data_IF_971720503387
#
_entry.id   IF_971720503387
#
_cell.length_a   1.000
_cell.length_b   1.000
_cell.length_c   1.000
_cell.angle_alpha   90.00
_cell.angle_beta   90.00
_cell.angle_gamma   90.00
#
_symmetry.space_group_name_H-M   'P 1'
#
loop_
_entity.id
_entity.type
_entity.pdbx_description
1 polymer ?
#
# COMPACT_ATOMS: atom_id res chain seq x y z
N UNK A 1 4.90 -27.42 5.01
CA UNK A 1 3.46 -26.63 4.72
C UNK A 1 2.56 -27.33 3.33
N UNK A 2 1.68 -27.91 3.33
CA UNK A 2 1.22 -28.14 1.64
C UNK A 2 1.00 -26.92 1.17
N UNK A 3 0.41 -25.72 2.00
CA UNK A 3 -0.51 -24.48 1.27
C UNK A 3 0.95 -23.36 1.11
N UNK A 4 1.90 -23.74 1.40
CA UNK A 4 3.01 -23.20 0.91
C UNK A 4 3.19 -22.21 -0.39
N UNK A 5 2.97 -20.89 -0.83
CA UNK A 5 2.88 -20.69 -2.29
C UNK A 5 4.26 -21.28 -3.30
N UNK A 6 3.66 -21.75 -4.21
CA UNK A 6 4.81 -22.31 -5.31
C UNK A 6 5.82 -20.88 -5.35
N UNK A 7 7.18 -21.69 -5.81
CA UNK A 7 8.65 -20.15 -5.56
C UNK A 7 7.94 -19.38 -6.59
N UNK A 8 7.37 -19.62 -7.63
CA UNK A 8 6.62 -18.23 -8.62
C UNK A 8 5.86 -17.30 -7.82
N UNK A 9 4.91 -18.31 -6.95
CA UNK A 9 3.82 -17.05 -6.01
C UNK A 9 4.44 -16.72 -5.02
N UNK A 10 5.35 -16.89 -4.22
CA UNK A 10 6.19 -16.15 -3.12
C UNK A 10 7.45 -15.31 -3.92
N UNK A 11 7.73 -15.28 -5.02
CA UNK A 11 8.17 -14.08 -5.66
C UNK A 11 7.45 -12.95 -5.88
N UNK A 12 6.14 -13.10 -6.29
CA UNK A 12 5.19 -12.16 -6.42
C UNK A 12 5.02 -11.62 -4.93
N UNK A 13 4.77 -12.24 -4.39
CA UNK A 13 4.04 -11.94 -2.57
C UNK A 13 5.34 -11.17 -2.32
N UNK A 14 7.00 -11.35 -2.46
CA UNK A 14 7.79 -10.54 -2.58
C UNK A 14 8.07 -9.05 -2.88
N UNK A 15 7.42 -9.09 -4.09
CA UNK A 15 7.60 -7.98 -4.68
C UNK A 15 6.86 -7.15 -4.40
N UNK A 16 4.80 -7.75 -4.06
CA UNK A 16 4.15 -6.90 -3.72
C UNK A 16 4.95 -5.81 -2.42
N UNK A 17 5.23 -7.33 -1.24
CA UNK A 17 5.94 -6.01 -0.25
C UNK A 17 6.96 -5.79 -0.47
N UNK A 18 7.84 -5.29 -0.87
CA UNK A 18 9.06 -4.35 -1.27
C UNK A 18 8.26 -3.45 -2.18
N UNK A 19 7.29 -3.50 -3.27
CA UNK A 19 6.41 -2.36 -4.04
C UNK A 19 6.11 -1.76 -3.06
N UNK A 20 5.16 -2.01 -1.53
CA UNK A 20 4.37 -1.04 -0.85
C UNK A 20 5.56 -0.82 0.48
N UNK A 21 6.65 -1.35 0.43
CA UNK A 21 7.74 -0.62 1.59
C UNK A 21 7.15 -1.48 2.64
N UNK A 22 6.66 -2.53 2.79
CA UNK A 22 6.29 -3.31 3.94
C UNK A 22 4.91 -2.16 4.68
N UNK A 23 4.68 -0.93 3.86
CA UNK A 23 3.66 -0.25 4.81
C UNK A 23 2.18 -1.59 5.01
N UNK A 24 2.38 -1.77 6.32
CA UNK A 24 0.67 -2.67 7.19
C UNK A 24 -0.37 -2.15 6.02
N UNK A 25 -1.04 -0.77 6.06
CA UNK A 25 -1.78 -0.30 5.32
C UNK A 25 -2.41 -0.49 4.12
N UNK A 26 -0.74 -0.56 3.13
CA UNK A 26 -0.57 -0.50 1.92
C UNK A 26 -0.66 -2.18 1.75
N UNK A 27 -0.60 -2.80 2.66
CA UNK A 27 -0.08 -4.60 2.73
C UNK A 27 -1.88 -5.08 2.62
N UNK A 28 -2.85 -4.62 3.45
CA UNK A 28 -3.91 -4.61 3.79
C UNK A 28 -5.06 -3.98 2.19
N UNK A 29 -4.93 -2.87 2.04
CA UNK A 29 -5.56 -2.60 0.96
C UNK A 29 -5.18 -3.49 -0.40
N UNK A 30 -4.08 -4.26 -0.66
CA UNK A 30 -3.97 -5.41 -1.69
C UNK A 30 -4.18 -6.40 -1.63
N UNK A 31 -4.20 -7.02 -0.48
CA UNK A 31 -4.73 -8.17 0.43
C UNK A 31 -6.18 -8.35 -0.20
N UNK A 32 -6.76 -7.20 0.42
CA UNK A 32 -8.20 -7.17 -1.00
C UNK A 32 -8.96 -7.41 -1.93
N UNK A 33 -7.55 -7.24 -3.05
CA UNK A 33 -7.84 -7.45 -4.16
C UNK A 33 -7.10 -8.88 -4.70
N UNK A 34 -6.36 -9.65 -4.45
CA UNK A 34 -6.00 -10.99 -4.34
C UNK A 34 -7.15 -11.78 -4.69
N UNK A 35 -8.21 -11.56 -4.22
CA UNK A 35 -9.31 -11.95 -4.94
C UNK A 35 -9.87 -12.15 -6.30
N UNK A 36 -9.74 -10.56 -6.65
CA UNK A 36 -10.60 -10.50 -7.84
C UNK A 36 -9.78 -10.35 -8.74
N UNK A 37 -7.74 -10.04 -8.50
CA UNK A 37 -6.72 -10.21 -9.27
C UNK A 37 -5.87 -11.28 -9.48
N UNK A 38 -5.77 -11.85 -8.10
CA UNK A 38 -4.74 -12.74 -7.95
C UNK A 38 -3.59 -12.17 -7.27
N UNK A 39 -2.58 -12.97 -7.08
CA UNK A 39 -0.85 -12.41 -6.68
C UNK A 39 -0.24 -12.22 -7.80
N UNK A 40 -0.22 -12.57 -8.89
CA UNK A 40 0.85 -12.21 -9.76
C UNK A 40 0.06 -10.75 -10.64
N UNK A 41 -0.93 -11.14 -11.51
CA UNK A 41 -1.72 -9.84 -11.71
C UNK A 41 -1.31 -8.49 -11.29
N UNK A 42 -1.65 -8.99 -9.55
CA UNK A 42 -1.51 -7.70 -8.64
C UNK A 42 0.08 -7.13 -8.81
N UNK A 43 0.84 -7.98 -8.86
CA UNK A 43 2.14 -7.47 -8.03
C UNK A 43 2.92 -6.72 -9.84
N UNK A 44 2.36 -6.94 -11.08
CA UNK A 44 2.07 -6.24 -12.30
C UNK A 44 1.70 -5.02 -11.83
N UNK A 45 0.36 -5.21 -11.73
CA UNK A 45 -0.74 -3.48 -12.02
C UNK A 45 0.23 -2.87 -10.46
N UNK A 46 0.88 -2.98 -10.06
CA UNK A 46 1.56 -2.05 -8.77
C UNK A 46 3.24 -1.46 -9.00
N UNK A 47 3.22 -1.89 -10.47
CA UNK A 47 4.14 -0.87 -11.29
C UNK A 47 3.36 0.60 -11.58
N UNK A 48 2.38 0.80 -10.69
CA UNK A 48 1.68 2.19 -10.29
C UNK A 48 1.25 2.45 -9.15
N UNK A 49 2.04 2.64 -8.22
CA UNK A 49 2.22 2.01 -6.69
C UNK A 49 0.79 2.36 -6.37
N UNK A 50 -0.12 3.54 -6.70
CA UNK A 50 -1.29 3.95 -5.95
C UNK A 50 -2.35 4.21 -6.86
N UNK A 51 -2.28 3.68 -7.95
CA UNK A 51 -3.66 3.86 -8.47
C UNK A 51 -4.41 2.59 -8.46
N UNK A 52 -3.66 1.27 -8.04
CA UNK A 52 -4.21 0.08 -7.37
C UNK A 52 -5.00 0.29 -6.61
N UNK A 53 -4.09 1.06 -4.99
CA UNK A 53 -4.51 1.09 -3.87
C UNK A 53 -5.65 2.34 -3.65
N UNK A 54 -6.01 3.13 -4.38
CA UNK A 54 -7.12 4.15 -4.54
C UNK A 54 -8.67 3.77 -3.78
N UNK A 55 -9.14 2.58 -4.44
CA UNK A 55 -10.03 2.24 -3.73
C UNK A 55 -9.97 1.53 -2.66
N UNK A 56 -10.95 2.66 -1.54
CA UNK A 56 -10.86 1.96 0.24
C UNK A 56 -11.45 0.65 0.69
N UNK A 57 -11.25 0.12 1.78
CA UNK A 57 -11.27 -0.66 2.73
C UNK A 57 -12.76 -0.47 3.72
N UNK A 58 -13.49 -0.72 3.15
CA UNK A 58 -15.09 -0.38 3.68
C UNK A 58 -15.27 -1.67 4.82
N UNK A 59 -15.11 -0.37 5.87
CA UNK A 59 -14.91 -0.78 7.19
C UNK A 59 -13.73 -0.03 7.88
N UNK A 60 -12.49 0.57 7.45
CA UNK A 60 -11.78 1.27 8.14
C UNK A 60 -12.49 3.15 8.60
N UNK A 61 -11.54 3.50 9.48
CA UNK A 61 -12.15 5.19 9.70
C UNK A 61 -11.66 5.64 8.94
N UNK A 62 -12.26 7.15 8.28
CA UNK A 62 -12.75 7.42 6.96
C UNK A 62 -10.61 7.83 6.80
N UNK A 63 -9.90 8.23 8.04
CA UNK A 63 -8.56 8.56 7.41
C UNK A 63 -7.48 7.60 7.22
N UNK A 64 -8.58 6.38 7.18
CA UNK A 64 -7.67 4.89 6.90
C UNK A 64 -8.31 4.05 5.87
N UNK A 65 -8.90 4.54 5.35
CA UNK A 65 -9.76 4.04 3.99
C UNK A 65 -8.62 3.91 2.95
N UNK A 66 -8.20 4.60 2.97
CA UNK A 66 -7.03 4.75 1.62
C UNK A 66 -5.85 5.22 2.13
N UNK A 67 -4.72 4.99 1.54
CA UNK A 67 -3.43 5.27 1.50
C UNK A 67 -3.20 7.13 1.39
N UNK A 68 -3.87 7.80 0.51
CA UNK A 68 -4.08 8.98 0.45
C UNK A 68 -4.49 9.97 1.66
N UNK A 69 -5.74 9.30 2.21
CA UNK A 69 -6.53 9.62 3.18
C UNK A 69 -5.66 9.90 4.63
N UNK A 70 -4.23 8.85 4.82
CA UNK A 70 -3.54 8.22 5.73
C UNK A 70 -2.59 9.90 5.41
N UNK A 71 -2.03 10.07 4.20
CA UNK A 71 -0.85 10.58 3.97
C UNK A 71 -1.22 12.21 4.43
N UNK A 72 -2.72 12.56 4.21
CA UNK A 72 -3.17 13.90 4.24
C UNK A 72 -3.34 13.95 5.46
N UNK A 73 -3.99 12.74 6.58
CA UNK A 73 -4.17 13.06 7.90
C UNK A 73 -3.07 13.34 8.81
N UNK A 74 -1.05 12.44 7.98
CA UNK A 74 -0.53 12.59 8.88
C UNK A 74 0.70 13.67 8.49
N UNK A 75 0.05 14.49 7.31
CA UNK A 75 0.40 15.73 7.08
C UNK A 75 -0.52 17.05 7.74
N UNK A 76 -1.61 16.50 8.30
CA UNK A 76 -1.89 17.61 8.98
C UNK A 76 -1.70 17.85 10.76
N UNK A 77 -1.22 16.58 10.98
CA UNK A 77 -0.25 16.30 12.81
C UNK A 77 1.04 17.02 12.98
N UNK A 78 1.65 17.31 11.20
CA UNK A 78 2.91 18.02 11.58
C UNK A 78 2.58 19.42 12.02
N UNK A 79 3.19 20.01 13.11
CA UNK A 79 3.89 21.03 13.05
C UNK A 79 4.53 22.24 11.78
N UNK A 80 4.47 23.48 12.07
CA UNK A 80 5.36 24.21 10.62
C UNK A 80 6.51 23.85 10.48
N UNK A 81 7.45 24.31 11.13
CA UNK A 81 8.45 23.69 10.88
C UNK A 81 8.92 22.09 10.46
N UNK A 82 7.97 20.86 10.64
CA UNK A 82 8.42 19.31 10.31
C UNK A 82 7.51 19.63 9.08
N UNK A 83 6.42 20.23 8.70
CA UNK A 83 6.36 20.00 7.15
C UNK A 83 7.30 20.83 6.03
N UNK A 84 7.83 22.08 6.59
CA UNK A 84 8.99 22.22 5.90
C UNK A 84 9.66 21.73 5.31
N UNK A 85 10.64 20.74 6.77
CA UNK A 85 11.55 19.59 6.64
C UNK A 85 11.27 19.08 5.89
N UNK A 86 9.72 18.02 5.83
CA UNK A 86 9.12 16.74 4.76
C UNK A 86 9.05 17.63 3.54
N UNK A 87 8.82 18.98 3.01
CA UNK A 87 8.58 19.12 1.82
C UNK A 87 9.81 19.65 0.88
N UNK A 88 11.08 19.83 2.16
CA UNK A 88 12.56 19.67 1.20
C UNK A 88 13.03 18.14 0.78
N UNK A 89 12.57 17.47 1.74
CA UNK A 89 13.14 15.89 1.74
C UNK A 89 12.43 15.31 0.33
N UNK A 90 10.95 15.68 0.41
CA UNK A 90 10.22 14.92 -1.20
C UNK A 90 10.50 15.48 -2.45
N UNK A 91 11.46 16.67 -2.66
CA UNK A 91 11.74 16.98 -3.66
C UNK A 91 12.69 16.14 -4.19
#
# INVERSE_FOLDING_TARGET
DPDAPEAPERRAVAEICRRLDGIPLALELAATRVRALGVRELAERLNDRFRVLTFGQRGAPARQQTLRAVIDWSWELLSAPERIVLRRLAA
#
